data_IF_555749161200
#
_entry.id   IF_555749161200
#
_cell.length_a   1.000
_cell.length_b   1.000
_cell.length_c   1.000
_cell.angle_alpha   90.00
_cell.angle_beta   90.00
_cell.angle_gamma   90.00
#
_symmetry.space_group_name_H-M   'P 1'
#
loop_
_entity.id
_entity.type
_entity.pdbx_description
1 polymer ?
#
# COMPACT_ATOMS: atom_id res chain seq x y z
N UNK A 1 1.60 3.43 -16.65
CA UNK A 1 2.10 4.43 -15.79
C UNK A 1 1.24 5.26 -15.43
N UNK A 2 0.48 5.95 -16.45
CA UNK A 2 -1.11 7.11 -16.44
C UNK A 2 -2.16 5.98 -15.20
N UNK A 3 -2.24 5.41 -16.29
CA UNK A 3 -3.23 4.41 -15.26
C UNK A 3 -3.35 4.14 -13.61
N UNK A 4 -1.94 3.73 -13.42
CA UNK A 4 -1.82 3.34 -11.92
C UNK A 4 -1.50 4.59 -11.47
N UNK A 5 -0.97 5.88 -11.73
CA UNK A 5 -0.98 7.02 -10.69
C UNK A 5 -2.25 7.56 -10.76
N UNK A 6 -3.30 7.35 -11.85
CA UNK A 6 -4.39 8.23 -12.07
C UNK A 6 -5.33 7.45 -11.05
N UNK A 7 -5.40 6.04 -10.66
CA UNK A 7 -5.99 5.46 -9.64
C UNK A 7 -5.59 5.82 -8.63
N UNK A 8 -4.26 5.21 -8.16
CA UNK A 8 -3.88 4.48 -6.90
C UNK A 8 -3.64 6.46 -6.33
N UNK A 9 -3.36 7.55 -6.96
CA UNK A 9 -2.97 8.71 -6.60
C UNK A 9 -4.29 9.45 -6.57
N UNK A 10 -4.27 9.90 -7.85
CA UNK A 10 -5.36 10.88 -7.88
C UNK A 10 -6.60 10.75 -7.59
N UNK A 11 -6.70 9.31 -7.76
CA UNK A 11 -8.19 9.08 -7.11
C UNK A 11 -8.67 9.28 -5.82
N UNK A 12 -7.78 8.73 -4.87
CA UNK A 12 -7.60 9.44 -3.91
C UNK A 12 -7.89 10.63 -3.34
N UNK A 13 -6.69 11.35 -3.85
CA UNK A 13 -6.42 13.36 -3.67
C UNK A 13 -7.89 13.54 -4.20
N UNK A 14 -8.52 13.29 -5.13
CA UNK A 14 -9.96 13.90 -5.99
C UNK A 14 -10.93 13.09 -4.57
N UNK A 15 -10.72 11.75 -4.05
CA UNK A 15 -11.70 11.24 -3.31
C UNK A 15 -12.01 12.20 -1.80
N UNK A 16 -10.32 12.74 -1.09
CA UNK A 16 -10.50 13.48 -0.19
C UNK A 16 -11.07 15.24 -0.33
N UNK A 17 -10.61 15.85 -1.54
CA UNK A 17 -11.04 16.98 -2.18
C UNK A 17 -12.86 17.08 -2.34
N UNK A 18 -12.98 16.07 -2.56
CA UNK A 18 -14.52 15.80 -2.75
C UNK A 18 -15.32 15.55 -1.13
N UNK A 19 -15.00 14.97 -0.69
CA UNK A 19 -15.87 14.56 0.66
C UNK A 19 -15.02 15.13 2.00
N UNK A 20 -13.77 15.63 2.17
CA UNK A 20 -13.44 16.36 3.42
C UNK A 20 -13.86 17.45 4.06
N UNK A 21 -14.07 18.64 2.91
CA UNK A 21 -14.88 19.68 3.04
C UNK A 21 -16.10 19.81 3.65
N UNK A 22 -17.40 18.94 2.91
CA UNK A 22 -18.55 18.20 3.65
C UNK A 22 -18.34 17.81 5.06
N UNK A 23 -17.64 16.49 5.07
CA UNK A 23 -17.03 16.07 6.49
C UNK A 23 -17.21 16.76 7.35
N UNK A 24 -16.16 18.02 7.16
CA UNK A 24 -15.35 19.14 8.57
C UNK A 24 -16.89 19.94 8.49
N UNK A 25 -17.58 20.19 7.58
CA UNK A 25 -18.78 20.87 7.69
C UNK A 25 -20.28 20.14 8.51
N UNK A 26 -19.94 18.98 8.31
CA UNK A 26 -21.10 18.20 9.55
C UNK A 26 -20.62 18.26 10.40
N UNK A 27 -19.47 18.72 11.03
CA UNK A 27 -19.48 18.67 12.68
C UNK A 27 -19.26 17.33 13.01
N UNK A 28 -19.97 16.31 12.73
CA UNK A 28 -19.94 15.10 13.09
C UNK A 28 -18.44 14.23 12.54
N UNK A 29 -17.79 13.34 13.83
CA UNK A 29 -17.34 12.33 13.85
C UNK A 29 -17.46 11.41 12.15
N UNK A 30 -15.26 11.68 11.49
CA UNK A 30 -15.81 10.96 10.18
C UNK A 30 -14.47 10.53 10.17
N UNK A 31 -14.38 9.60 9.15
CA UNK A 31 -13.18 8.66 8.86
C UNK A 31 -12.90 8.87 7.56
N UNK A 32 -11.49 8.78 7.04
CA UNK A 32 -10.88 8.63 6.00
C UNK A 32 -9.79 7.53 5.51
N UNK A 33 -9.89 6.65 4.93
CA UNK A 33 -9.26 5.49 5.33
C UNK A 33 -8.64 5.25 3.48
N UNK A 34 -7.57 5.35 3.62
CA UNK A 34 -6.80 5.25 2.61
C UNK A 34 -5.89 4.28 2.30
N UNK A 35 -6.14 3.32 0.91
CA UNK A 35 -5.87 1.75 1.06
C UNK A 35 -4.17 1.97 0.14
N UNK A 36 -3.32 1.80 1.08
CA UNK A 36 -1.80 1.89 0.47
C UNK A 36 -1.56 0.70 0.48
N UNK A 37 -0.47 -0.26 0.64
CA UNK A 37 -0.23 -1.58 1.11
C UNK A 37 1.37 -1.75 1.63
N UNK A 38 1.49 -2.87 2.51
CA UNK A 38 3.24 -3.17 2.77
C UNK A 38 4.05 -2.75 1.84
N UNK A 39 3.51 -3.30 0.55
CA UNK A 39 4.62 -2.62 -0.79
C UNK A 39 5.20 -0.90 -0.60
N UNK A 40 3.80 -0.27 -0.14
CA UNK A 40 4.22 1.10 0.29
C UNK A 40 5.50 1.34 1.12
N UNK A 41 5.85 0.36 1.76
CA UNK A 41 6.90 0.62 2.93
C UNK A 41 8.35 -0.71 2.53
N UNK A 42 8.58 -1.23 1.11
CA UNK A 42 9.00 -2.06 0.48
C UNK A 42 10.02 -1.33 -0.89
N UNK A 43 10.53 -2.35 -1.20
CA UNK A 43 11.32 -1.98 -3.13
C UNK A 43 11.11 -3.25 -3.70
N UNK A 44 10.65 -3.26 -4.98
CA UNK A 44 10.41 -4.35 -5.42
C UNK A 44 10.31 -3.37 -7.42
N UNK A 45 11.18 -4.32 -8.08
CA UNK A 45 11.70 -3.91 -9.18
C UNK A 45 10.10 -4.62 -9.78
N UNK A 46 10.27 -4.09 -11.15
CA UNK A 46 9.28 -4.24 -12.19
C UNK A 46 7.84 -3.99 -11.25
N UNK A 47 7.96 -3.74 -10.60
CA UNK A 47 6.46 -2.88 -10.07
C UNK A 47 6.72 -1.63 -9.83
N UNK A 48 7.52 -0.76 -10.30
CA UNK A 48 7.97 0.59 -9.77
C UNK A 48 6.81 1.90 -9.82
N UNK A 49 6.18 1.76 -10.81
CA UNK A 49 4.47 2.71 -10.81
C UNK A 49 4.28 2.42 -9.44
N UNK A 50 3.75 0.74 -9.70
CA UNK A 50 2.77 0.60 -8.20
C UNK A 50 3.54 0.99 -6.79
N UNK A 51 4.46 0.34 -6.63
CA UNK A 51 5.30 0.46 -5.18
C UNK A 51 5.46 2.33 -4.80
N UNK A 52 5.67 2.96 -6.23
CA UNK A 52 5.96 4.78 -5.93
C UNK A 52 4.45 4.86 -5.79
N UNK A 53 3.45 4.74 -6.03
CA UNK A 53 2.18 4.80 -5.79
C UNK A 53 1.72 4.66 -4.40
N UNK A 54 1.82 3.32 -4.00
CA UNK A 54 1.60 2.97 -2.78
C UNK A 54 2.79 3.86 -1.36
N UNK A 55 4.05 3.98 -1.59
CA UNK A 55 5.08 5.30 -0.96
C UNK A 55 4.34 6.42 -0.84
N UNK A 56 3.70 6.99 -1.78
CA UNK A 56 2.90 8.31 -2.04
C UNK A 56 1.73 8.72 -1.44
N UNK A 57 1.11 6.97 -1.16
CA UNK A 57 -0.21 6.93 -0.23
C UNK A 57 -0.14 6.66 0.77
N UNK A 58 1.10 6.47 1.38
CA UNK A 58 1.72 6.43 2.70
C UNK A 58 1.62 8.15 3.53
N UNK A 59 2.70 8.30 2.71
CA UNK A 59 2.86 9.97 2.93
C UNK A 59 2.14 11.57 2.49
N UNK A 60 1.31 11.00 1.67
CA UNK A 60 -0.36 11.72 1.74
C UNK A 60 -1.36 11.27 3.08
N UNK A 61 -1.09 10.52 3.40
CA UNK A 61 -2.22 9.62 4.52
C UNK A 61 -1.37 10.64 5.79
N UNK A 62 -0.04 10.62 5.95
CA UNK A 62 0.23 11.16 7.29
C UNK A 62 0.04 12.49 7.03
N UNK A 63 0.58 12.99 6.29
CA UNK A 63 0.13 14.46 6.06
C UNK A 63 -0.92 15.13 6.41
N UNK A 64 -2.04 14.59 5.57
CA UNK A 64 -3.32 14.40 5.81
C UNK A 64 -3.99 14.30 7.24
N UNK A 65 -3.48 13.36 7.85
CA UNK A 65 -3.58 13.11 9.38
C UNK A 65 -3.54 13.98 10.33
N UNK A 66 -2.31 14.54 9.75
CA UNK A 66 -1.92 15.93 10.92
C UNK A 66 -2.28 17.43 10.26
N UNK A 67 -2.96 17.17 9.13
CA UNK A 67 -3.47 18.53 8.92
C UNK A 67 -5.02 18.47 9.25
N UNK A 68 -5.65 17.41 9.62
CA UNK A 68 -6.78 16.86 10.06
C UNK A 68 -6.51 17.66 11.74
N UNK A 69 -5.35 17.36 11.74
CA UNK A 69 -5.38 17.45 13.57
C UNK A 69 -4.89 19.13 13.99
N UNK A 70 -4.01 19.60 12.84
CA UNK A 70 -4.04 21.25 13.25
C UNK A 70 -5.49 21.98 13.10
N UNK A 71 -5.55 21.76 11.79
CA UNK A 71 -7.46 21.97 11.91
C UNK A 71 -8.80 21.41 12.83
N UNK A 72 -8.29 20.73 13.62
CA UNK A 72 -9.10 20.15 15.24
C UNK A 72 -10.45 19.74 14.16
N UNK A 73 -10.04 19.30 12.97
CA UNK A 73 -11.16 18.56 12.11
C UNK A 73 -11.93 17.46 12.76
N UNK A 74 -13.18 16.99 13.08
CA UNK A 74 -13.61 15.57 13.48
C UNK A 74 -13.51 14.64 12.74
N UNK A 75 -12.40 14.53 11.86
CA UNK A 75 -11.75 13.57 10.46
C UNK A 75 -10.86 12.76 11.33
N UNK A 76 -10.88 11.05 11.40
CA UNK A 76 -9.97 10.39 11.99
C UNK A 76 -9.54 9.72 10.32
N UNK A 77 -7.90 9.59 10.21
CA UNK A 77 -7.76 9.28 8.86
C UNK A 77 -6.50 7.94 8.77
N UNK A 78 -6.99 7.44 8.31
CA UNK A 78 -5.97 5.53 8.41
C UNK A 78 -5.16 5.87 7.12
N UNK A 79 -4.05 5.03 7.62
CA UNK A 79 -3.40 4.21 6.00
C UNK A 79 -3.61 3.02 5.92
N UNK A 80 -4.59 2.60 5.44
CA UNK A 80 -4.26 1.09 4.98
C UNK A 80 -3.26 0.15 4.71
N UNK A 81 -2.20 -0.94 5.07
CA UNK A 81 -1.02 -1.65 4.62
C UNK A 81 -1.51 -3.16 4.61
N UNK A 82 -2.51 -3.22 3.25
CA UNK A 82 -2.70 -4.69 3.35
C UNK A 82 -1.42 -5.81 2.85
N UNK A 83 -1.28 -6.86 3.24
CA UNK A 83 -0.21 -7.70 3.33
C UNK A 83 -0.95 -8.53 2.20
N UNK A 84 -0.40 -9.85 1.53
CA UNK A 84 -1.21 -10.92 0.77
C UNK A 84 -2.62 -10.82 1.14
N UNK A 85 -3.71 -10.29 0.10
CA UNK A 85 -5.09 -11.11 0.02
C UNK A 85 -5.13 -11.69 -1.46
N UNK A 86 -6.30 -12.83 -1.39
CA UNK A 86 -6.34 -13.22 -2.19
C UNK A 86 -7.04 -12.38 -3.32
N UNK A 87 -7.12 -11.53 -4.24
CA UNK A 87 -7.61 -11.06 -5.04
C UNK A 87 -7.34 -10.88 -6.46
N UNK A 88 -8.02 -10.71 -7.70
CA UNK A 88 -7.57 -10.37 -9.05
C UNK A 88 -6.54 -9.62 -9.27
N UNK A 89 -5.64 -8.83 -8.60
CA UNK A 89 -5.05 -7.38 -8.57
C UNK A 89 -3.89 -7.81 -10.12
N UNK A 90 -3.52 -8.99 -10.27
CA UNK A 90 -2.73 -9.63 -11.31
C UNK A 90 -2.93 -10.10 -12.32
N UNK A 91 -4.44 -10.11 -12.55
CA UNK A 91 -4.99 -10.94 -13.65
C UNK A 91 -5.07 -9.68 -14.39
N UNK A 92 -6.01 -8.36 -13.85
CA UNK A 92 -6.12 -7.40 -14.29
C UNK A 92 -5.47 -6.46 -14.79
N UNK A 93 -4.12 -6.51 -14.61
CA UNK A 93 -2.77 -5.85 -14.72
C UNK A 93 -2.37 -5.42 -15.87
N UNK A 94 -2.99 -6.02 -16.97
CA UNK A 94 -2.74 -5.64 -18.55
C UNK A 94 -1.87 -7.08 -19.08
N UNK A 95 -1.79 -7.02 -20.22
CA UNK A 95 -0.52 -8.47 -21.04
C UNK A 95 1.21 -7.23 -20.86
N UNK A 96 1.86 -8.00 -20.91
CA UNK A 96 3.26 -7.42 -20.65
C UNK A 96 4.27 -8.18 -21.86
N UNK A 97 4.99 -7.98 -22.85
CA UNK A 97 6.06 -8.24 -23.50
C UNK A 97 6.96 -8.56 -23.01
N UNK A 98 7.39 -8.26 -21.91
CA UNK A 98 8.47 -8.40 -20.73
C UNK A 98 8.49 -9.94 -20.13
N UNK A 99 9.82 -10.76 -20.66
CA UNK A 99 9.53 -11.66 -19.75
C UNK A 99 9.73 -11.57 -18.30
N UNK A 100 10.87 -10.73 -17.92
CA UNK A 100 10.70 -10.02 -15.98
C UNK A 100 9.30 -9.99 -15.50
N UNK A 101 8.82 -9.38 -16.50
CA UNK A 101 7.17 -8.64 -15.93
C UNK A 101 6.34 -10.04 -15.53
N UNK A 102 6.40 -10.69 -16.74
CA UNK A 102 5.36 -11.91 -16.36
C UNK A 102 5.69 -13.18 -15.61
N UNK A 103 6.92 -13.46 -15.38
CA UNK A 103 7.78 -14.30 -14.32
C UNK A 103 7.52 -13.99 -12.71
N UNK A 104 7.19 -12.25 -12.67
CA UNK A 104 7.17 -11.54 -11.84
C UNK A 104 5.26 -12.07 -11.48
N UNK A 105 4.56 -11.47 -12.35
CA UNK A 105 3.29 -11.81 -12.11
C UNK A 105 2.62 -13.14 -12.08
N UNK A 106 3.32 -14.08 -12.25
CA UNK A 106 2.95 -15.38 -11.93
C UNK A 106 3.39 -15.62 -10.37
N UNK A 107 4.53 -15.58 -10.30
CA UNK A 107 5.15 -16.02 -9.27
C UNK A 107 4.01 -14.95 -7.86
N UNK A 108 3.31 -13.53 -8.21
CA UNK A 108 2.94 -13.04 -7.14
C UNK A 108 1.41 -13.40 -7.43
N UNK A 109 0.52 -14.09 -8.34
CA UNK A 109 -0.10 -14.45 -8.28
C UNK A 109 -0.21 -16.03 -7.54
N UNK A 110 0.75 -17.09 -7.60
CA UNK A 110 1.03 -18.11 -6.92
C UNK A 110 1.13 -17.66 -5.26
N UNK A 111 1.81 -17.17 -5.08
CA UNK A 111 2.31 -16.51 -3.59
C UNK A 111 0.89 -16.12 -3.07
N UNK A 112 -0.26 -15.21 -4.19
CA UNK A 112 -1.68 -14.65 -3.57
C UNK A 112 -2.41 -15.97 -3.20
N UNK A 113 -2.30 -17.00 -4.19
CA UNK A 113 -3.26 -17.97 -4.17
C UNK A 113 -2.99 -19.39 -2.88
N UNK A 114 -1.39 -19.15 -2.54
CA UNK A 114 -1.01 -19.84 -1.62
C UNK A 114 -1.42 -19.38 -0.27
N UNK A 115 -0.91 -18.22 0.01
CA UNK A 115 -0.63 -17.19 1.53
C UNK A 115 -1.60 -16.32 1.78
N UNK A 116 -2.28 -16.18 0.32
CA UNK A 116 -3.73 -14.93 0.34
C UNK A 116 -4.47 -15.15 1.76
N UNK A 117 -4.61 -13.88 2.36
CA UNK A 117 -6.00 -14.47 3.13
C UNK A 117 -7.17 -13.62 2.16
N UNK A 118 -8.75 -14.31 2.44
CA UNK A 118 -9.90 -13.14 1.49
C UNK A 118 -9.62 -12.64 2.01
N UNK A 119 -10.46 -11.48 0.90
CA UNK A 119 -11.17 -10.29 0.84
C UNK A 119 -11.91 -9.86 1.90
N UNK A 120 -12.60 -11.01 2.77
CA UNK A 120 -13.62 -11.02 3.50
C UNK A 120 -12.90 -10.75 4.97
N UNK A 121 -11.86 -11.84 4.96
CA UNK A 121 -11.17 -11.79 6.40
C UNK A 121 -10.42 -10.82 6.38
N UNK A 122 -9.74 -9.97 5.24
CA UNK A 122 -9.12 -9.03 4.90
C UNK A 122 -9.74 -7.50 5.64
N UNK A 123 -11.14 -7.65 5.22
CA UNK A 123 -12.06 -6.68 6.01
C UNK A 123 -12.26 -6.82 7.16
N UNK A 124 -12.38 -8.20 7.63
CA UNK A 124 -12.72 -8.25 9.47
C UNK A 124 -11.29 -7.71 10.06
N UNK A 125 -10.53 -7.83 9.72
CA UNK A 125 -8.91 -7.67 10.31
C UNK A 125 -8.83 -5.68 10.28
N UNK A 126 -9.33 -5.18 9.56
CA UNK A 126 -9.39 -3.66 8.78
C UNK A 126 -10.39 -2.76 9.49
N UNK A 127 -11.41 -3.23 9.31
CA UNK A 127 -12.54 -2.09 9.82
C UNK A 127 -12.47 -2.23 11.01
N UNK A 128 -12.40 -3.09 12.59
CA UNK A 128 -12.07 -2.79 13.77
C UNK A 128 -11.07 -1.90 14.29
N UNK A 129 -9.91 -1.47 13.84
CA UNK A 129 -8.82 -0.72 13.59
C UNK A 129 -9.33 0.25 13.27
N UNK A 130 -9.84 0.99 11.94
CA UNK A 130 -10.48 2.15 11.47
C UNK A 130 -11.54 2.70 12.60
N UNK A 131 -12.20 1.59 12.60
CA UNK A 131 -13.20 1.80 13.83
C UNK A 131 -12.52 2.31 15.09
N UNK A 132 -11.81 2.24 15.71
CA UNK A 132 -10.88 2.26 16.59
C UNK A 132 -10.01 3.90 16.19
N UNK A 133 -9.94 4.11 15.59
CA UNK A 133 -9.08 5.50 15.10
C UNK A 133 -7.77 5.20 14.79
N UNK A 134 -6.95 3.91 14.54
CA UNK A 134 -6.01 4.01 14.22
C UNK A 134 -5.19 4.16 12.91
N UNK A 135 -4.31 5.00 13.13
CA UNK A 135 -3.71 5.20 11.80
C UNK A 135 -3.33 4.31 10.88
N UNK A 136 -2.22 3.26 11.56
CA UNK A 136 -1.75 1.99 10.91
C UNK A 136 -2.36 0.94 11.35
N UNK A 137 -3.39 0.54 10.03
CA UNK A 137 -4.33 -0.38 9.92
C UNK A 137 -3.66 -1.32 9.01
N UNK A 138 -3.74 -2.59 9.70
CA UNK A 138 -2.95 -3.55 8.36
C UNK A 138 -3.63 -4.96 8.60
N UNK A 139 -3.66 -5.38 7.89
CA UNK A 139 -4.28 -7.04 7.81
C UNK A 139 -3.15 -8.41 7.92
N UNK A 140 -1.91 -7.80 8.42
CA UNK A 140 -0.75 -8.42 8.83
C UNK A 140 0.48 -8.08 9.08
N UNK A 141 0.11 -7.31 10.52
CA UNK A 141 0.56 -6.82 11.46
C UNK A 141 2.54 -7.04 11.75
N UNK A 142 2.72 -8.00 12.03
CA UNK A 142 3.88 -8.40 12.18
C UNK A 142 4.90 -7.95 10.64
N UNK A 143 4.09 -8.47 9.88
CA UNK A 143 4.63 -8.77 8.48
C UNK A 143 5.06 -7.30 7.71
N UNK A 144 4.17 -6.05 8.43
CA UNK A 144 3.99 -4.56 7.97
C UNK A 144 5.50 -4.01 9.51
N UNK A 145 5.15 -4.76 10.12
CA UNK A 145 6.29 -4.08 11.54
C UNK A 145 7.90 -4.69 10.28
N UNK A 146 7.96 -5.75 9.88
CA UNK A 146 8.98 -6.19 9.29
C UNK A 146 9.02 -5.33 7.67
N UNK A 147 8.15 -5.43 7.40
CA UNK A 147 8.85 -4.39 6.43
C UNK A 147 9.03 -3.03 6.32
N UNK A 148 8.50 -2.30 7.66
CA UNK A 148 8.95 -0.73 8.09
C UNK A 148 10.03 -1.00 8.81
N UNK A 149 10.73 -2.22 9.31
CA UNK A 149 11.75 -2.12 10.05
C UNK A 149 12.77 -2.49 9.20
N UNK A 150 12.63 -3.13 8.33
CA UNK A 150 13.87 -3.10 6.62
C UNK A 150 13.83 -1.78 5.94
N UNK A 151 12.75 -1.58 5.55
CA UNK A 151 12.88 0.26 5.31
C UNK A 151 13.67 1.14 6.32
N UNK A 152 13.39 0.95 7.45
CA UNK A 152 14.23 1.97 8.67
C UNK A 152 15.58 1.49 8.23
N UNK A 153 16.17 0.51 8.66
CA UNK A 153 17.44 0.05 8.45
C UNK A 153 18.26 0.09 7.56
N UNK A 154 17.73 0.45 5.99
CA UNK A 154 18.23 0.56 4.63
C UNK A 154 18.49 2.15 4.72
N UNK A 155 17.09 2.60 5.00
CA UNK A 155 17.43 4.40 5.05
C UNK A 155 18.45 4.74 5.70
N UNK A 156 18.50 4.06 6.98
CA UNK A 156 19.58 4.95 8.11
C UNK A 156 21.01 4.29 7.51
N UNK A 157 21.34 3.77 6.70
CA UNK A 157 22.67 3.38 6.49
C UNK A 157 23.10 3.94 4.73
N UNK A 158 22.23 4.07 4.16
CA UNK A 158 22.36 4.89 2.91
C UNK A 158 22.47 4.34 1.70
N UNK A 159 22.92 3.11 1.92
CA UNK A 159 23.83 2.40 1.16
C UNK A 159 22.59 2.37 -0.08
N UNK A 160 23.73 1.85 -1.37
CA UNK A 160 22.57 0.80 -2.49
C UNK A 160 21.41 0.07 -2.24
N UNK A 161 20.60 0.55 -3.01
CA UNK A 161 19.18 -0.76 -3.09
C UNK A 161 20.03 -1.66 -3.25
N UNK A 162 19.50 -2.89 -2.59
CA UNK A 162 19.68 -4.13 -2.87
C UNK A 162 18.35 -5.25 -2.79
N UNK A 163 18.55 -5.92 -3.69
CA UNK A 163 17.47 -7.52 -3.58
C UNK A 163 18.06 -8.98 -3.04
N UNK A 164 17.32 -9.49 -1.88
CA UNK A 164 17.69 -10.50 -1.46
C UNK A 164 17.84 -12.00 -2.69
N UNK A 165 18.89 -12.39 -2.99
CA UNK A 165 19.37 -13.13 -3.66
C UNK A 165 18.15 -14.08 -4.04
N UNK A 166 17.76 -14.65 -3.20
CA UNK A 166 16.54 -15.44 -3.03
C UNK A 166 15.07 -14.78 -4.14
N UNK A 167 15.03 -13.70 -3.54
CA UNK A 167 14.00 -12.55 -4.41
C UNK A 167 14.24 -12.61 -6.30
N UNK A 168 15.62 -12.10 -6.31
CA UNK A 168 16.20 -12.17 -7.51
C UNK A 168 16.13 -13.70 -8.22
N UNK A 169 16.51 -14.23 -7.80
CA UNK A 169 16.48 -16.09 -8.42
C UNK A 169 14.91 -16.52 -8.47
N UNK A 170 14.06 -15.68 -7.37
CA UNK A 170 12.20 -15.83 -8.01
C UNK A 170 11.90 -15.25 -8.87
N UNK A 171 12.64 -13.86 -9.47
CA UNK A 171 12.26 -13.20 -10.02
C UNK A 171 12.78 -13.70 -11.64
N UNK A 172 13.58 -14.80 -11.67
CA UNK A 172 14.62 -15.34 -13.11
C UNK A 172 15.55 -14.25 -12.83
N UNK A 173 16.19 -13.36 -12.46
CA UNK A 173 16.74 -12.56 -12.42
C UNK A 173 18.25 -12.34 -11.91
N UNK A 174 19.57 -12.25 -12.21
CA UNK A 174 21.13 -12.28 -11.95
C UNK A 174 21.29 -10.63 -12.08
N UNK A 175 21.79 -10.49 -10.44
CA UNK A 175 22.58 -8.79 -10.73
C UNK A 175 24.22 -9.52 -10.84
N UNK A 176 24.66 -9.66 -12.35
CA UNK A 176 26.21 -9.80 -12.08
C UNK A 176 26.95 -8.55 -12.83
#
# INVERSE_FOLDING_TARGET
WDKTLNINIHGAIHGVRAFAPRMIASGQPAWIANTASIGGLGMMPVQTSYILSKHAMISFSECLFLEMQISKAPIQVSAVLPGPVATRIFEDGGTTTNSASEQHRVMMQGMLASDGISGYEAAQRILPQIAAGEFWVSTHPELTREFAAGRAAHLSTLQLPALPEEVLKGMGLSID
#
